data_IF_932895496245
#
_entry.id   IF_932895496245
#
_cell.length_a   1.000
_cell.length_b   1.000
_cell.length_c   1.000
_cell.angle_alpha   90.00
_cell.angle_beta   90.00
_cell.angle_gamma   90.00
#
_symmetry.space_group_name_H-M   'P 1'
#
loop_
_entity.id
_entity.type
_entity.pdbx_description
1 polymer ?
#
# COMPACT_ATOMS: atom_id res chain seq x y z
N UNK A 1 1.70 28.16 31.02
CA UNK A 1 0.63 27.00 30.52
C UNK A 1 1.61 26.45 29.55
N UNK A 2 1.86 24.89 29.76
CA UNK A 2 2.27 23.78 28.87
C UNK A 2 1.43 23.20 28.34
N UNK A 3 1.81 23.01 26.83
CA UNK A 3 1.01 22.50 25.76
C UNK A 3 1.91 21.03 25.71
N UNK A 4 1.04 19.77 26.52
CA UNK A 4 1.44 18.56 25.99
C UNK A 4 0.78 18.17 24.98
N UNK A 5 1.92 18.45 24.02
CA UNK A 5 1.89 17.48 22.93
C UNK A 5 1.24 16.01 22.97
N UNK A 6 0.60 15.43 22.73
CA UNK A 6 -0.02 13.89 22.42
C UNK A 6 1.04 13.74 21.25
N UNK A 7 1.92 12.73 20.93
CA UNK A 7 2.29 12.24 19.84
C UNK A 7 1.77 11.72 18.82
N UNK A 8 1.46 12.64 17.41
CA UNK A 8 0.80 12.35 16.50
C UNK A 8 0.85 10.44 16.32
N UNK A 9 -0.01 9.71 16.31
CA UNK A 9 0.18 8.12 15.82
C UNK A 9 -0.33 8.35 14.47
N UNK A 10 0.99 8.25 13.26
CA UNK A 10 0.64 8.19 12.04
C UNK A 10 0.04 6.14 12.06
N UNK A 11 -1.65 6.61 11.75
CA UNK A 11 -2.00 5.59 11.10
C UNK A 11 -1.19 4.28 10.65
N UNK A 12 -1.08 3.51 10.38
CA UNK A 12 0.13 2.39 9.65
C UNK A 12 -1.27 1.71 8.90
N UNK A 13 -1.94 2.05 8.75
CA UNK A 13 -3.45 1.04 7.76
C UNK A 13 -3.11 0.09 6.66
N UNK A 14 -2.49 0.96 5.91
CA UNK A 14 -2.52 0.44 4.92
C UNK A 14 -1.12 0.69 3.35
N UNK A 15 -0.27 0.50 3.93
CA UNK A 15 1.00 -0.12 3.06
C UNK A 15 0.19 -0.99 1.75
N UNK A 16 -0.37 -0.57 0.71
CA UNK A 16 -0.41 -1.34 -0.60
C UNK A 16 0.62 -1.64 -1.62
N UNK A 17 0.72 -2.69 -1.72
CA UNK A 17 1.22 -3.31 -2.84
C UNK A 17 1.05 -3.76 -4.73
N UNK A 18 0.46 -2.76 -5.22
CA UNK A 18 0.04 -2.85 -6.42
C UNK A 18 0.39 -3.74 -7.38
N UNK A 19 -0.53 -4.52 -7.73
CA UNK A 19 -0.64 -5.85 -8.80
C UNK A 19 -0.05 -7.07 -7.77
N UNK A 20 0.45 -7.16 -6.61
CA UNK A 20 0.42 -7.89 -5.64
C UNK A 20 -0.03 -8.68 -5.51
N UNK A 21 0.21 -10.28 -5.77
CA UNK A 21 -0.93 -11.68 -5.62
C UNK A 21 -1.37 -11.95 -3.82
N UNK A 22 0.06 -11.50 -2.93
CA UNK A 22 -0.11 -11.60 -1.56
C UNK A 22 0.55 -10.62 -0.89
N UNK A 23 0.58 -10.33 0.10
CA UNK A 23 1.26 -9.88 1.53
C UNK A 23 2.53 -9.23 1.41
N UNK A 24 3.31 -8.80 1.17
CA UNK A 24 4.78 -8.63 0.99
C UNK A 24 5.41 -7.84 2.61
N UNK A 25 6.07 -8.28 2.98
CA UNK A 25 7.11 -8.22 3.95
C UNK A 25 8.75 -7.70 3.52
N UNK A 26 8.83 -6.06 3.84
CA UNK A 26 9.68 -4.77 3.89
C UNK A 26 10.12 -4.48 4.83
N UNK A 27 11.44 -4.91 5.64
CA UNK A 27 12.06 -4.79 7.18
C UNK A 27 10.75 -4.79 7.82
N UNK A 28 10.47 -3.87 8.70
CA UNK A 28 9.29 -3.63 9.42
C UNK A 28 8.16 -3.42 9.24
N UNK A 29 7.45 -3.21 7.69
CA UNK A 29 6.34 -3.12 7.46
C UNK A 29 6.13 -4.31 6.68
N UNK A 30 4.43 -4.57 6.91
CA UNK A 30 3.57 -5.60 5.78
C UNK A 30 2.95 -4.84 4.97
N UNK A 31 3.68 -4.83 3.38
CA UNK A 31 2.67 -4.51 2.41
C UNK A 31 1.55 -5.22 2.04
N UNK A 32 -0.01 -4.73 1.89
CA UNK A 32 -0.54 -5.66 1.97
C UNK A 32 -1.24 -5.54 -0.13
N UNK A 33 -1.65 -6.77 -0.73
CA UNK A 33 -1.99 -7.02 -1.72
C UNK A 33 -3.34 -5.81 -2.47
N UNK A 34 -3.35 -5.09 -3.66
CA UNK A 34 -4.26 -4.03 -4.06
C UNK A 34 -5.36 -4.77 -4.09
N UNK A 35 -6.07 -6.19 -4.81
CA UNK A 35 -7.05 -6.28 -4.91
C UNK A 35 -8.43 -6.40 -4.07
N UNK A 36 -7.81 -6.27 -2.07
CA UNK A 36 -8.79 -5.68 -1.54
C UNK A 36 -9.56 -4.02 -1.60
N UNK A 37 -9.00 -3.37 -2.21
CA UNK A 37 -9.27 -2.04 -2.49
C UNK A 37 -9.69 -1.47 -3.51
N UNK A 38 -9.32 -2.17 -4.61
CA UNK A 38 -9.97 -1.84 -5.85
C UNK A 38 -10.90 -2.34 -6.58
N UNK A 39 -11.33 -0.93 -6.54
CA UNK A 39 -12.90 -1.31 -7.44
C UNK A 39 -12.95 -1.57 -8.95
N UNK A 40 -11.90 -1.45 -9.83
CA UNK A 40 -12.02 -1.58 -11.16
C UNK A 40 -10.65 -2.59 -11.52
N UNK A 41 -10.86 -3.76 -12.26
CA UNK A 41 -9.29 -4.45 -13.27
C UNK A 41 -8.79 -3.53 -13.90
N UNK A 42 -7.86 -3.95 -13.19
CA UNK A 42 -6.28 -3.69 -13.95
C UNK A 42 -5.22 -4.90 -14.32
N UNK A 43 -4.28 -4.77 -15.40
CA UNK A 43 -3.32 -5.30 -15.73
C UNK A 43 -2.19 -5.48 -15.00
N UNK A 44 -1.83 -6.67 -14.70
CA UNK A 44 -0.91 -6.92 -13.88
C UNK A 44 1.19 -7.30 -14.45
N UNK A 45 1.74 -6.66 -14.01
CA UNK A 45 3.06 -6.62 -15.34
C UNK A 45 4.13 -7.18 -13.86
N UNK A 46 5.09 -7.95 -14.40
CA UNK A 46 6.31 -7.82 -13.13
C UNK A 46 7.33 -7.68 -14.08
N UNK A 47 7.96 -7.07 -13.19
CA UNK A 47 9.60 -6.63 -13.59
C UNK A 47 10.34 -7.86 -14.16
N UNK A 48 11.40 -7.92 -15.17
CA UNK A 48 11.97 -8.87 -15.64
C UNK A 48 13.41 -8.78 -15.47
N UNK A 49 13.69 -7.48 -14.42
CA UNK A 49 15.26 -7.28 -14.52
C UNK A 49 15.41 -8.43 -13.16
N UNK A 50 16.54 -9.45 -13.29
CA UNK A 50 17.05 -10.13 -12.25
C UNK A 50 17.82 -9.74 -11.51
N UNK A 51 17.64 -8.43 -10.95
CA UNK A 51 18.55 -7.72 -9.90
C UNK A 51 18.34 -7.79 -8.79
N UNK A 52 18.85 -8.38 -8.12
CA UNK A 52 19.14 -9.18 -6.43
C UNK A 52 18.92 -7.46 -5.66
N UNK A 53 19.34 -6.69 -6.07
CA UNK A 53 19.35 -5.44 -5.47
C UNK A 53 17.66 -4.89 -5.40
N UNK A 54 16.97 -5.72 -6.28
CA UNK A 54 15.17 -4.73 -6.49
C UNK A 54 14.93 -5.11 -5.31
N UNK A 55 13.99 -4.32 -4.34
CA UNK A 55 13.16 -4.76 -3.05
C UNK A 55 12.29 -5.18 -4.04
N UNK A 56 11.20 -5.87 -3.34
CA UNK A 56 10.36 -6.94 -3.26
C UNK A 56 8.78 -6.28 -3.90
N UNK A 57 8.91 -5.16 -3.46
CA UNK A 57 7.59 -3.72 -3.89
C UNK A 57 7.76 -3.29 -5.15
N UNK A 58 8.69 -3.43 -5.72
CA UNK A 58 8.91 -3.24 -7.12
C UNK A 58 9.67 -4.04 -8.39
N UNK A 59 8.73 -5.29 -8.08
CA UNK A 59 8.50 -6.75 -8.40
C UNK A 59 7.70 -6.70 -9.62
N UNK A 60 6.88 -5.93 -8.82
CA UNK A 60 5.01 -6.01 -9.84
C UNK A 60 4.58 -4.47 -9.87
N UNK A 61 3.69 -4.32 -10.43
CA UNK A 61 2.79 -3.02 -10.83
C UNK A 61 1.26 -3.47 -10.99
N UNK A 62 0.30 -2.36 -10.98
CA UNK A 62 -0.78 -2.59 -11.74
C UNK A 62 -1.21 -1.65 -12.37
N UNK A 63 -1.32 -1.66 -14.41
CA UNK A 63 -1.61 -0.51 -14.99
C UNK A 63 -3.41 -0.73 -15.25
N UNK A 64 -3.82 0.71 -15.72
CA UNK A 64 -4.88 1.06 -15.92
C UNK A 64 -4.61 1.86 -17.10
N UNK A 65 -5.19 1.37 -18.14
CA UNK A 65 -5.80 1.73 -19.57
C UNK A 65 -6.83 2.79 -19.83
N UNK A 66 -7.72 2.45 -18.33
CA UNK A 66 -9.03 3.57 -18.57
C UNK A 66 -9.21 3.75 -16.93
N UNK A 67 -10.02 4.46 -16.23
CA UNK A 67 -10.27 5.36 -15.16
C UNK A 67 -10.63 4.20 -14.18
N UNK A 68 -9.63 4.00 -12.89
CA UNK A 68 -9.76 3.05 -12.29
C UNK A 68 -9.52 3.76 -10.85
N UNK A 69 -10.49 3.38 -9.66
CA UNK A 69 -10.10 3.74 -8.36
C UNK A 69 -9.98 3.06 -7.15
N UNK A 70 -9.51 3.45 -6.15
CA UNK A 70 -9.13 2.76 -4.98
C UNK A 70 -10.27 3.15 -3.70
N UNK A 71 -10.69 2.02 -3.25
CA UNK A 71 -11.39 2.69 -2.09
C UNK A 71 -11.09 1.90 -0.82
N UNK A 72 -10.67 2.92 0.16
CA UNK A 72 -10.33 2.26 1.79
C UNK A 72 -11.64 2.73 2.74
N UNK A 73 -11.40 2.34 3.60
CA UNK A 73 -12.12 2.69 5.21
C UNK A 73 -11.44 3.24 5.87
N UNK A 74 -11.63 4.40 5.87
CA UNK A 74 -10.57 4.98 6.51
C UNK A 74 -11.62 5.39 8.32
N UNK A 75 -10.85 4.87 9.30
CA UNK A 75 -11.49 5.68 10.36
C UNK A 75 -10.80 6.55 10.66
N UNK A 76 -11.30 7.62 11.16
CA UNK A 76 -10.86 8.87 11.92
C UNK A 76 -11.04 8.57 13.38
N UNK A 77 -9.77 8.12 13.95
CA UNK A 77 -10.02 7.89 15.65
C UNK A 77 -9.33 9.39 15.48
N UNK A 78 -10.12 10.22 15.77
CA UNK A 78 -9.33 11.70 15.71
C UNK A 78 -8.59 11.06 18.23
N UNK A 79 -7.09 11.69 17.72
CA UNK A 79 -6.48 11.87 18.89
C UNK A 79 -7.00 12.31 19.97
N UNK A 80 -7.75 11.67 21.05
CA UNK A 80 -8.47 12.26 21.88
C UNK A 80 -7.40 12.59 23.17
#
# INVERSE_FOLDING_TARGET
MEVLLSPYSIPNNYFINCGAHSNTNVHTRVFVRDRGFLVEKGEIVKNNNSSASISPLYQVARIFIHQASYKFNINQTEAG
#
